data_IF_004273142415
#
_entry.id   IF_004273142415
#
_cell.length_a   1.000
_cell.length_b   1.000
_cell.length_c   1.000
_cell.angle_alpha   90.00
_cell.angle_beta   90.00
_cell.angle_gamma   90.00
#
_symmetry.space_group_name_H-M   'P 1'
#
loop_
_entity.id
_entity.type
_entity.pdbx_description
1 polymer ?
#
# COMPACT_ATOMS: atom_id res chain seq x y z
N UNK A 1 16.43 13.18 17.08
CA UNK A 1 15.24 12.60 17.71
C UNK A 1 15.02 11.09 16.71
N UNK A 2 15.05 9.97 16.54
CA UNK A 2 15.24 9.09 16.14
C UNK A 2 14.02 8.42 16.12
N UNK A 3 13.09 9.34 14.96
CA UNK A 3 11.88 8.36 14.88
C UNK A 3 12.07 6.87 14.43
N UNK A 4 11.28 5.84 15.53
CA UNK A 4 10.68 4.48 15.27
C UNK A 4 10.02 4.20 14.55
N UNK A 5 10.97 3.99 13.25
CA UNK A 5 10.22 3.76 11.85
C UNK A 5 10.16 2.25 11.55
N UNK A 6 10.31 1.93 12.92
CA UNK A 6 10.26 0.17 13.29
C UNK A 6 8.74 -0.73 13.37
N UNK A 7 7.63 0.10 13.56
CA UNK A 7 6.72 -0.79 14.05
C UNK A 7 5.90 -0.91 12.71
N UNK A 8 6.23 -2.03 12.46
CA UNK A 8 4.94 -2.70 11.24
C UNK A 8 3.80 -2.80 12.21
N UNK A 9 2.69 -2.66 11.70
CA UNK A 9 1.40 -3.43 12.49
C UNK A 9 1.11 -5.35 12.02
N UNK A 10 2.07 -5.82 11.36
CA UNK A 10 1.92 -6.72 10.04
C UNK A 10 3.21 -7.65 10.75
N UNK A 11 2.51 -8.96 10.98
CA UNK A 11 3.23 -9.89 11.22
C UNK A 11 4.83 -10.48 10.36
N UNK A 12 4.74 -10.09 8.82
CA UNK A 12 4.88 -10.50 7.73
C UNK A 12 4.72 -9.22 6.57
N UNK A 13 5.54 -8.67 5.68
CA UNK A 13 5.47 -7.95 4.54
C UNK A 13 4.58 -8.15 3.38
N UNK A 14 3.85 -9.46 3.68
CA UNK A 14 3.14 -9.40 2.71
C UNK A 14 1.34 -8.95 2.94
N UNK A 15 1.00 -8.19 1.70
CA UNK A 15 -0.29 -7.62 1.90
C UNK A 15 -1.50 -8.46 0.72
N UNK A 16 -1.91 -8.87 1.37
CA UNK A 16 -3.08 -9.91 0.35
C UNK A 16 -4.16 -8.79 -0.19
N UNK A 17 -4.72 -7.78 -1.78
CA UNK A 17 -5.23 -7.47 -2.10
C UNK A 17 -6.72 -8.04 -2.20
N UNK A 18 -7.03 -7.47 -1.86
CA UNK A 18 -8.67 -7.93 -2.01
C UNK A 18 -9.90 -7.63 -2.79
N UNK A 19 -8.93 -7.71 -4.55
CA UNK A 19 -10.04 -7.28 -5.04
C UNK A 19 -11.03 -8.26 -6.09
N UNK A 20 -11.87 -8.41 -5.07
CA UNK A 20 -13.07 -9.58 -5.43
C UNK A 20 -14.26 -8.78 -5.33
N UNK A 21 -15.35 -9.38 -5.86
CA UNK A 21 -16.57 -8.95 -6.16
C UNK A 21 -17.46 -8.60 -5.19
N UNK A 22 -17.48 -10.07 -4.27
CA UNK A 22 -18.64 -9.76 -3.30
C UNK A 22 -18.07 -9.74 -1.75
N UNK A 23 -18.93 -9.55 -0.96
CA UNK A 23 -18.29 -9.11 0.72
C UNK A 23 -17.86 -10.74 1.20
N UNK A 24 -18.82 -11.76 0.69
CA UNK A 24 -18.98 -13.12 0.88
C UNK A 24 -17.31 -13.57 0.94
N UNK A 25 -17.01 -13.34 -0.18
CA UNK A 25 -15.81 -14.27 -0.56
C UNK A 25 -14.62 -13.32 0.02
N UNK A 26 -14.44 -12.16 -0.11
CA UNK A 26 -13.46 -10.76 0.56
C UNK A 26 -13.66 -11.80 2.22
N UNK A 27 -14.64 -11.87 2.86
CA UNK A 27 -14.53 -11.91 4.12
C UNK A 27 -14.24 -13.82 4.04
N UNK A 28 -14.32 -14.52 3.85
CA UNK A 28 -14.08 -16.29 3.19
C UNK A 28 -12.15 -16.40 3.38
N UNK A 29 -11.59 -15.16 2.29
CA UNK A 29 -10.53 -15.49 1.57
C UNK A 29 -9.96 -14.58 3.13
N UNK A 30 -10.66 -13.52 3.59
CA UNK A 30 -9.36 -13.34 4.83
C UNK A 30 -9.50 -14.20 5.88
N UNK A 31 -10.48 -14.47 6.63
CA UNK A 31 -10.69 -15.64 6.95
C UNK A 31 -9.63 -16.83 7.03
N UNK A 32 -9.53 -17.24 5.61
CA UNK A 32 -8.55 -18.61 5.86
C UNK A 32 -7.04 -18.04 5.44
N UNK A 33 -7.10 -16.78 5.38
CA UNK A 33 -5.56 -16.42 5.07
C UNK A 33 -4.89 -15.46 6.09
N UNK A 34 -5.94 -15.42 6.72
CA UNK A 34 -5.44 -14.49 8.98
C UNK A 34 -4.27 -14.75 8.96
N UNK A 35 -4.23 -16.28 8.81
CA UNK A 35 -2.24 -16.70 9.59
C UNK A 35 -1.59 -16.78 9.11
N UNK A 36 -1.54 -16.45 7.84
CA UNK A 36 -0.70 -16.50 6.80
C UNK A 36 -0.16 -15.46 6.64
N UNK A 37 -1.04 -14.32 5.95
CA UNK A 37 -0.26 -13.02 5.51
C UNK A 37 -0.23 -11.93 6.16
N UNK A 38 0.63 -11.05 6.26
CA UNK A 38 0.59 -10.29 7.09
C UNK A 38 -0.38 -9.05 6.88
N UNK A 39 -1.59 -8.81 6.53
CA UNK A 39 -2.63 -8.18 6.42
C UNK A 39 -3.48 -8.02 4.96
N UNK A 40 -4.18 -7.56 4.81
CA UNK A 40 -4.98 -7.34 3.78
C UNK A 40 -5.17 -5.72 3.33
N UNK A 41 -5.33 -5.73 1.80
CA UNK A 41 -5.84 -4.67 0.85
C UNK A 41 -7.04 -4.14 0.46
N UNK A 42 -7.79 -3.23 0.76
CA UNK A 42 -9.41 -3.34 0.45
C UNK A 42 -9.34 -1.69 -0.33
N UNK A 43 -9.98 -2.16 -1.64
CA UNK A 43 -9.24 -0.32 -2.38
C UNK A 43 -11.45 -0.44 -2.26
N UNK A 44 -11.54 0.92 -3.37
CA UNK A 44 -12.85 1.58 -3.70
C UNK A 44 -13.95 0.44 -4.34
N UNK A 45 -13.04 -0.88 -4.93
CA UNK A 45 -14.89 -1.75 -5.15
C UNK A 45 -15.37 -2.33 -3.96
N UNK A 46 -14.81 -2.50 -2.99
CA UNK A 46 -15.16 -3.41 -1.95
C UNK A 46 -16.26 -1.96 -1.13
N UNK A 47 -15.29 -0.70 -0.66
CA UNK A 47 -15.63 0.01 0.25
C UNK A 47 -16.52 0.75 0.33
N UNK A 48 -16.73 1.16 -1.82
CA UNK A 48 -17.84 2.07 -2.19
C UNK A 48 -18.97 0.97 -1.95
N UNK A 49 -18.85 -0.34 -1.69
CA UNK A 49 -20.54 -1.07 -1.97
C UNK A 49 -20.76 -1.60 -1.03
N UNK A 50 -19.57 -1.79 0.08
CA UNK A 50 -20.67 -2.31 1.30
C UNK A 50 -20.02 -1.54 3.08
N UNK A 51 -19.20 -0.09 2.53
CA UNK A 51 -19.21 0.52 3.32
C UNK A 51 -18.17 0.62 4.93
N UNK A 52 -17.66 1.16 5.93
CA UNK A 52 -16.98 0.93 6.49
C UNK A 52 -17.36 0.03 7.35
N UNK A 53 -18.68 -0.49 7.77
CA UNK A 53 -18.72 -1.63 8.57
C UNK A 53 -18.45 -2.43 8.05
N UNK A 54 -18.49 -3.09 6.55
CA UNK A 54 -17.23 -4.36 6.07
C UNK A 54 -15.98 -4.02 6.50
N UNK A 55 -15.39 -2.79 6.24
CA UNK A 55 -14.13 -2.69 6.88
C UNK A 55 -13.87 -2.84 8.10
N UNK A 56 -14.63 -2.84 9.00
CA UNK A 56 -14.23 -3.54 10.68
C UNK A 56 -14.96 -4.74 10.62
N UNK A 57 -15.16 -5.59 9.98
CA UNK A 57 -15.83 -7.01 10.01
C UNK A 57 -14.16 -7.67 9.31
N UNK A 58 -13.65 -7.14 8.68
CA UNK A 58 -12.41 -7.74 7.87
C UNK A 58 -10.99 -7.52 8.50
N UNK A 59 -11.42 -6.22 9.39
CA UNK A 59 -10.25 -5.97 10.47
C UNK A 59 -10.32 -7.02 11.38
N UNK A 60 -11.38 -7.67 11.99
CA UNK A 60 -10.97 -8.50 12.55
C UNK A 60 -10.47 -9.93 12.35
N UNK A 61 -9.59 -10.09 10.87
CA UNK A 61 -9.23 -11.06 10.13
C UNK A 61 -7.40 -10.48 10.54
N UNK A 62 -7.04 -9.41 10.70
CA UNK A 62 -5.62 -8.75 10.74
C UNK A 62 -5.92 -7.27 10.03
N UNK A 63 -4.61 -7.15 10.28
CA UNK A 63 -3.96 -5.46 10.10
C UNK A 63 -4.62 -5.23 8.59
N UNK A 64 -5.26 -4.27 7.92
CA UNK A 64 -6.08 -3.16 7.28
C UNK A 64 -5.09 -2.57 6.26
N UNK A 65 -5.23 -2.53 5.29
CA UNK A 65 -4.67 -1.41 4.34
C UNK A 65 -5.89 -0.86 3.16
N UNK A 66 -6.20 0.66 3.50
CA UNK A 66 -7.41 0.90 2.76
C UNK A 66 -6.73 1.66 1.51
N UNK A 67 -6.81 1.29 0.80
CA UNK A 67 -6.29 1.60 -0.66
C UNK A 67 -6.84 2.76 -1.36
N UNK A 68 -7.57 3.71 -0.90
CA UNK A 68 -9.12 4.52 -1.78
C UNK A 68 -8.24 6.08 -1.91
N UNK A 69 -7.18 6.20 -1.99
CA UNK A 69 -6.04 7.43 -2.82
C UNK A 69 -6.58 8.49 -2.72
N UNK A 70 -6.87 8.95 -1.43
CA UNK A 70 -7.78 10.24 -0.89
C UNK A 70 -7.07 11.70 -1.46
N UNK A 71 -8.09 11.90 -2.61
CA UNK A 71 -7.01 13.10 -2.77
C UNK A 71 -8.52 14.49 -3.18
N UNK A 72 -8.36 15.24 -2.06
CA UNK A 72 -9.27 16.30 -2.00
C UNK A 72 -8.75 17.47 -1.38
N UNK A 73 -9.61 18.34 -0.46
CA UNK A 73 -8.87 19.46 0.06
C UNK A 73 -8.55 18.93 1.17
N UNK A 74 -7.96 19.81 1.99
CA UNK A 74 -7.08 19.01 3.46
C UNK A 74 -8.27 18.48 4.42
N UNK A 75 -9.13 19.36 4.51
CA UNK A 75 -10.47 19.69 5.28
C UNK A 75 -10.37 17.70 5.32
N UNK A 76 -11.26 17.36 3.90
CA UNK A 76 -12.03 16.05 3.40
C UNK A 76 -10.97 15.27 3.30
N UNK A 77 -9.81 15.49 3.20
CA UNK A 77 -8.40 14.27 3.43
C UNK A 77 -8.73 14.23 4.87
N UNK A 78 -8.58 15.15 5.55
CA UNK A 78 -8.63 14.77 7.59
C UNK A 78 -9.85 13.78 7.34
N UNK A 79 -11.38 14.20 7.21
CA UNK A 79 -11.93 13.58 7.83
C UNK A 79 -12.15 12.04 7.03
N UNK A 80 -11.80 11.63 5.94
CA UNK A 80 -11.56 10.63 5.32
C UNK A 80 -10.56 9.84 5.85
N UNK A 81 -9.42 10.01 6.51
CA UNK A 81 -8.60 9.30 7.10
C UNK A 81 -9.24 8.80 8.31
N UNK A 82 -9.48 9.87 9.22
CA UNK A 82 -10.09 9.67 10.66
C UNK A 82 -11.31 8.35 10.82
N UNK A 83 -12.23 8.27 9.83
CA UNK A 83 -12.87 7.37 9.62
C UNK A 83 -12.47 5.99 8.96
N UNK A 84 -11.22 6.62 8.10
CA UNK A 84 -10.29 4.93 7.56
C UNK A 84 -10.12 4.58 9.27
N UNK A 85 -9.14 4.94 10.01
CA UNK A 85 -8.35 5.19 11.14
C UNK A 85 -10.20 4.17 12.05
N UNK A 86 -10.58 5.04 11.88
CA UNK A 86 -12.38 4.25 12.77
C UNK A 86 -12.69 3.07 12.90
N UNK A 87 -12.65 3.05 11.57
CA UNK A 87 -13.25 1.85 10.86
C UNK A 87 -12.09 0.27 10.78
N UNK A 88 -11.13 0.38 11.54
CA UNK A 88 -9.60 0.07 12.17
C UNK A 88 -8.41 -0.28 10.76
N UNK A 89 -8.72 0.20 9.84
CA UNK A 89 -7.41 0.69 9.21
C UNK A 89 -5.97 0.85 9.53
N UNK A 90 -5.16 0.23 9.73
CA UNK A 90 -3.78 0.44 10.24
C UNK A 90 -2.66 1.35 8.57
N UNK A 91 -3.22 1.36 7.89
CA UNK A 91 -2.44 1.62 6.70
C UNK A 91 -3.76 2.16 5.83
N UNK A 92 -3.47 3.85 5.38
CA UNK A 92 -4.55 4.58 4.56
C UNK A 92 -3.83 5.30 3.27
N UNK A 93 -4.26 5.09 2.12
CA UNK A 93 -3.16 6.02 1.10
C UNK A 93 -4.34 7.53 1.11
N UNK A 94 -3.05 8.19 0.72
CA UNK A 94 -3.54 10.01 0.37
C UNK A 94 -3.00 10.23 -0.76
N UNK A 95 -3.51 11.19 -1.97
CA UNK A 95 -1.94 11.06 -3.26
C UNK A 95 -1.20 12.16 -2.77
N UNK A 96 -0.03 11.86 -3.38
CA UNK A 96 0.85 13.08 -3.01
C UNK A 96 0.69 14.33 -3.93
N UNK A 97 0.06 14.38 -4.84
CA UNK A 97 0.00 15.33 -5.43
C UNK A 97 -1.43 16.01 -5.31
N UNK A 98 -1.92 15.66 -4.13
CA UNK A 98 -2.89 17.05 -3.15
C UNK A 98 -2.54 17.90 -2.89
N UNK A 99 -0.67 18.17 -2.74
CA UNK A 99 -0.14 19.53 -2.61
C UNK A 99 0.82 19.55 -1.14
N UNK A 100 1.78 20.25 -0.29
CA UNK A 100 2.33 20.17 0.80
C UNK A 100 1.26 20.60 1.65
N UNK A 101 0.18 21.24 1.97
CA UNK A 101 -0.62 21.62 2.89
C UNK A 101 -1.24 20.75 3.25
N UNK A 102 -2.20 19.98 2.15
CA UNK A 102 -2.81 18.71 2.43
C UNK A 102 -1.96 17.54 3.25
N UNK A 103 -0.38 17.77 2.85
CA UNK A 103 0.34 16.63 3.09
C UNK A 103 0.46 16.96 4.85
N UNK A 104 0.74 18.24 5.18
CA UNK A 104 1.26 18.11 6.22
C UNK A 104 0.12 18.19 7.03
N UNK A 105 -1.08 18.68 6.63
CA UNK A 105 -2.79 17.85 7.33
C UNK A 105 -2.59 16.61 7.73
N UNK A 106 -2.09 15.98 6.84
CA UNK A 106 -2.45 14.08 6.90
C UNK A 106 -0.99 13.91 7.71
N UNK A 107 -0.14 14.32 8.26
CA UNK A 107 1.33 14.57 8.50
C UNK A 107 0.58 14.68 10.42
N UNK A 108 -0.02 15.68 10.76
CA UNK A 108 -0.72 15.83 11.91
C UNK A 108 -1.37 14.90 12.19
N UNK A 109 -2.42 14.54 11.05
CA UNK A 109 -3.50 13.62 11.71
C UNK A 109 -2.60 12.24 12.00
N UNK A 110 -1.41 12.00 11.02
CA UNK A 110 -1.22 9.91 11.51
C UNK A 110 -0.69 10.39 12.71
N UNK A 111 0.35 11.66 12.97
CA UNK A 111 1.13 11.79 14.42
C UNK A 111 -0.10 11.69 15.83
N UNK A 112 -0.88 12.31 15.63
CA UNK A 112 -2.55 12.37 16.20
C UNK A 112 -2.37 10.99 16.85
N UNK A 113 -3.32 10.43 15.80
CA UNK A 113 -3.96 8.83 15.26
C UNK A 113 -2.78 7.49 16.12
N UNK A 114 -1.62 8.05 15.90
CA UNK A 114 -0.87 6.81 16.66
C UNK A 114 -0.39 7.05 18.03
N UNK A 115 -0.75 8.14 18.57
CA UNK A 115 -1.32 8.28 19.80
C UNK A 115 -1.84 6.73 20.46
N UNK A 116 -2.58 6.76 19.95
CA UNK A 116 -4.24 5.50 20.33
C UNK A 116 -3.47 4.00 20.16
N UNK A 117 -3.28 3.76 18.20
CA UNK A 117 -2.58 2.99 18.06
C UNK A 117 -1.62 3.06 16.78
N UNK A 118 -1.17 2.39 16.10
CA UNK A 118 -0.11 2.59 14.97
C UNK A 118 -0.86 1.90 14.22
N UNK A 119 -0.50 3.05 13.24
CA UNK A 119 -1.00 3.71 11.64
C UNK A 119 -0.59 4.83 11.07
N UNK A 120 -0.20 4.42 10.10
CA UNK A 120 0.51 5.19 8.75
C UNK A 120 -0.96 5.94 7.38
N UNK A 121 -0.48 6.93 7.04
CA UNK A 121 -0.78 7.68 5.82
C UNK A 121 0.22 7.11 4.28
N UNK A 122 0.36 6.82 3.95
CA UNK A 122 1.03 6.29 2.88
C UNK A 122 0.79 7.29 2.01
N UNK A 123 1.10 7.80 1.27
CA UNK A 123 1.36 9.06 -0.02
C UNK A 123 1.89 8.22 -1.40
N UNK A 124 0.37 8.16 -1.94
CA UNK A 124 0.97 7.58 -3.61
C UNK A 124 2.00 8.71 -4.21
N UNK A 125 2.74 8.51 -5.21
CA UNK A 125 3.41 9.76 -5.83
C UNK A 125 2.97 9.21 -7.18
N UNK A 126 3.19 8.27 -8.36
CA UNK A 126 2.99 7.73 -9.42
C UNK A 126 2.23 6.85 -9.70
N UNK A 127 0.58 6.62 -10.38
CA UNK A 127 0.27 5.03 -10.10
C UNK A 127 0.72 4.16 -11.44
N UNK A 128 1.10 3.00 -10.50
CA UNK A 128 1.97 1.93 -11.27
C UNK A 128 1.89 1.31 -12.44
N UNK A 129 0.32 1.75 -12.56
CA UNK A 129 0.08 1.68 -14.14
C UNK A 129 0.54 2.32 -15.39
N UNK A 130 1.00 3.67 -14.90
CA UNK A 130 1.49 4.01 -15.82
C UNK A 130 2.70 3.95 -16.42
N UNK A 131 3.38 4.39 -17.67
CA UNK A 131 4.68 4.15 -18.15
C UNK A 131 4.97 5.78 -19.21
N UNK A 132 6.26 5.72 -19.47
CA UNK A 132 6.13 6.98 -20.15
C UNK A 132 5.55 7.49 -21.17
N UNK A 133 4.45 6.61 -21.83
CA UNK A 133 4.10 6.91 -23.70
C UNK A 133 2.24 7.18 -22.74
N UNK A 134 1.87 6.50 -21.64
CA UNK A 134 0.55 6.83 -20.93
C UNK A 134 0.24 7.63 -19.84
N UNK A 135 1.44 8.77 -19.84
CA UNK A 135 1.83 9.78 -18.79
C UNK A 135 0.86 10.63 -19.18
N UNK A 136 -0.38 11.59 -18.29
CA UNK A 136 -0.71 12.61 -19.18
C UNK A 136 -0.24 13.65 -19.58
N UNK A 137 -0.42 14.38 -20.27
CA UNK A 137 0.24 15.45 -21.72
C UNK A 137 1.22 16.71 -20.48
N UNK A 138 0.45 17.13 -19.14
CA UNK A 138 0.83 17.66 -17.98
C UNK A 138 2.28 17.07 -17.31
N UNK A 139 2.07 15.95 -18.02
CA UNK A 139 3.30 15.55 -16.59
C UNK A 139 4.57 15.17 -17.79
N UNK A 140 4.46 14.98 -19.33
CA UNK A 140 5.08 14.84 -19.90
C UNK A 140 6.89 15.50 -20.37
N UNK A 141 7.28 17.01 -18.99
CA UNK A 141 7.97 17.43 -19.40
C UNK A 141 9.50 17.09 -18.90
N UNK A 142 8.74 15.73 -18.32
CA UNK A 142 9.85 14.96 -17.16
C UNK A 142 9.36 13.37 -16.99
N UNK A 143 10.30 12.76 -16.35
CA UNK A 143 10.43 11.37 -16.47
C UNK A 143 9.93 10.53 -15.25
N UNK A 144 8.37 9.48 -15.57
CA UNK A 144 8.38 9.13 -13.99
C UNK A 144 9.37 9.22 -12.66
N UNK A 145 10.49 8.86 -13.28
CA UNK A 145 11.44 8.78 -11.45
C UNK A 145 11.46 10.26 -11.62
N UNK A 146 11.74 10.85 -11.93
CA UNK A 146 11.69 12.72 -11.68
C UNK A 146 10.83 12.95 -10.63
N UNK A 147 9.35 12.49 -11.50
CA UNK A 147 8.26 12.88 -10.81
C UNK A 147 7.84 12.53 -9.16
N UNK A 148 8.40 10.89 -8.82
CA UNK A 148 8.71 10.44 -7.92
C UNK A 148 9.61 10.82 -6.90
N UNK A 149 10.71 11.04 -7.47
CA UNK A 149 11.64 12.02 -6.39
C UNK A 149 11.03 13.38 -6.15
N UNK A 150 10.32 14.16 -6.78
CA UNK A 150 10.15 15.47 -6.36
C UNK A 150 9.05 14.87 -5.66
N UNK A 151 7.68 14.32 -5.67
CA UNK A 151 6.64 13.72 -4.78
C UNK A 151 7.17 13.18 -3.61
N UNK A 152 8.17 12.33 -3.53
CA UNK A 152 8.90 11.66 -2.47
C UNK A 152 9.50 12.98 -1.40
N UNK A 153 10.00 13.78 -2.17
CA UNK A 153 11.01 15.00 -1.36
C UNK A 153 9.53 15.98 -0.94
N UNK A 154 8.60 16.09 -1.60
CA UNK A 154 7.06 17.22 -1.12
C UNK A 154 6.69 16.63 0.22
N UNK A 155 6.55 15.10 -0.13
CA UNK A 155 5.93 14.00 1.37
C UNK A 155 6.99 14.10 2.37
N UNK A 156 7.94 14.16 2.56
CA UNK A 156 9.14 14.23 3.75
C UNK A 156 8.80 15.91 3.48
N UNK A 157 8.87 16.66 3.47
CA UNK A 157 9.09 17.96 3.08
C UNK A 157 7.74 18.40 4.82
N UNK A 158 6.49 17.63 3.68
CA UNK A 158 5.16 17.28 4.88
C UNK A 158 5.18 16.73 6.06
N UNK A 159 5.93 16.48 6.01
CA UNK A 159 6.74 15.25 7.45
C UNK A 159 6.17 13.94 7.34
N UNK A 160 5.28 13.71 6.54
CA UNK A 160 5.05 12.26 6.16
C UNK A 160 6.21 10.97 5.86
N UNK A 161 6.29 9.95 5.99
CA UNK A 161 7.20 9.12 5.92
C UNK A 161 7.05 7.88 5.62
N UNK A 162 6.19 7.58 4.35
CA UNK A 162 5.22 6.55 3.90
C UNK A 162 5.03 6.70 2.67
N UNK A 163 5.15 6.01 1.88
CA UNK A 163 4.73 5.95 0.30
C UNK A 163 4.69 4.76 -0.78
N UNK A 164 3.59 4.80 -1.21
CA UNK A 164 3.40 3.28 -2.52
C UNK A 164 4.28 3.92 -3.43
N UNK A 165 5.15 2.53 -4.12
CA UNK A 165 5.85 3.05 -5.47
C UNK A 165 6.00 1.71 -5.92
N UNK A 166 6.17 1.63 -7.51
CA UNK A 166 6.56 0.59 -8.22
C UNK A 166 7.57 -0.08 -7.58
N UNK A 167 7.91 -1.40 -8.01
CA UNK A 167 8.97 -1.63 -7.88
C UNK A 167 10.39 -1.59 -8.45
N UNK A 168 10.13 -1.03 -9.56
CA UNK A 168 10.82 -0.02 -10.67
C UNK A 168 11.84 1.07 -10.17
N UNK A 169 11.02 1.91 -8.86
CA UNK A 169 11.34 3.11 -7.77
C UNK A 169 11.83 3.12 -6.55
N UNK A 170 11.83 1.87 -6.05
CA UNK A 170 12.42 1.55 -5.15
C UNK A 170 14.18 2.03 -4.60
N UNK A 171 15.28 1.68 -5.86
CA UNK A 171 16.53 2.21 -5.98
C UNK A 171 16.21 3.30 -5.88
N UNK A 172 15.47 4.15 -6.35
CA UNK A 172 15.59 6.03 -5.95
C UNK A 172 15.32 5.80 -4.78
N UNK A 173 14.29 5.12 -3.72
CA UNK A 173 13.75 6.01 -2.54
C UNK A 173 14.49 4.98 -1.43
N UNK A 174 15.44 3.91 -1.49
CA UNK A 174 15.75 2.86 -0.72
C UNK A 174 16.79 3.49 0.66
N UNK A 175 16.99 4.83 0.33
CA UNK A 175 17.95 5.15 1.18
C UNK A 175 17.67 6.53 2.26
N UNK A 176 16.53 6.76 1.72
CA UNK A 176 15.39 7.85 2.06
C UNK A 176 14.90 8.04 3.58
N UNK A 177 15.20 6.48 4.54
CA UNK A 177 14.20 6.47 5.60
C UNK A 177 12.44 6.23 5.35
N UNK A 178 12.36 6.12 4.21
CA UNK A 178 11.03 5.96 3.85
C UNK A 178 10.48 4.55 4.28
N UNK A 179 9.01 4.28 5.01
CA UNK A 179 8.47 2.83 4.75
C UNK A 179 7.55 2.96 3.04
N UNK A 180 7.65 2.17 2.30
CA UNK A 180 8.47 1.46 1.11
C UNK A 180 7.00 0.25 0.84
N UNK A 181 5.65 0.76 0.25
CA UNK A 181 4.60 -0.14 -0.03
C UNK A 181 4.74 -0.38 -1.21
N UNK A 182 5.06 -1.72 -1.77
CA UNK A 182 5.01 -1.86 -3.54
C UNK A 182 4.06 -2.75 -4.05
N UNK A 183 3.41 -2.32 -4.90
CA UNK A 183 2.44 -3.34 -5.71
C UNK A 183 2.91 -3.83 -6.69
N UNK A 184 2.31 -5.28 -7.67
CA UNK A 184 3.21 -5.31 -8.59
C UNK A 184 3.69 -6.47 -8.40
N UNK A 185 3.82 -7.29 -7.63
CA UNK A 185 5.17 -8.21 -6.85
C UNK A 185 4.21 -9.50 -7.82
N UNK A 186 5.38 -10.11 -8.08
CA UNK A 186 4.97 -11.77 -8.73
C UNK A 186 6.12 -12.61 -8.73
N UNK A 187 5.98 -14.06 -8.19
CA UNK A 187 7.02 -14.91 -8.49
C UNK A 187 6.98 -15.46 -9.66
N UNK A 188 8.47 -16.16 -10.19
CA UNK A 188 9.02 -16.58 -11.57
C UNK A 188 7.54 -17.12 -12.48
N UNK A 189 6.79 -17.92 -11.53
CA UNK A 189 5.64 -18.57 -12.59
C UNK A 189 4.51 -18.06 -12.56
N UNK A 190 4.20 -16.66 -12.16
CA UNK A 190 2.88 -16.10 -12.62
C UNK A 190 3.15 -14.92 -13.55
N UNK A 191 1.67 -14.53 -14.40
CA UNK A 191 1.73 -14.20 -15.94
C UNK A 191 2.08 -12.53 -14.96
N UNK A 192 2.91 -11.71 -15.93
CA UNK A 192 2.22 -10.20 -16.02
C UNK A 192 1.30 -9.47 -16.02
N UNK A 193 -0.09 -10.04 -16.55
CA UNK A 193 -1.04 -9.66 -16.46
C UNK A 193 -1.03 -7.98 -17.15
N UNK A 194 -1.90 -7.41 -16.46
CA UNK A 194 -2.04 -5.68 -16.96
C UNK A 194 -0.72 -4.45 -16.36
N UNK A 195 -0.18 -5.55 -15.23
CA UNK A 195 1.21 -4.47 -14.90
C UNK A 195 2.56 -4.53 -15.55
N UNK A 196 2.58 -3.62 -15.58
CA UNK A 196 3.64 -3.24 -16.53
C UNK A 196 5.23 -3.45 -15.80
N UNK A 197 5.46 -3.63 -14.51
CA UNK A 197 6.90 -3.12 -13.45
C UNK A 197 6.80 -4.35 -12.34
N UNK A 198 7.14 -5.40 -12.76
CA UNK A 198 7.07 -6.76 -12.16
C UNK A 198 8.56 -6.70 -11.61
N UNK A 199 8.71 -7.01 -9.73
CA UNK A 199 9.62 -7.44 -9.67
C UNK A 199 9.49 -8.91 -8.39
N UNK A 200 10.26 -10.08 -8.36
CA UNK A 200 9.81 -11.01 -7.22
C UNK A 200 9.99 -10.23 -5.71
N UNK A 201 9.30 -11.21 -4.98
CA UNK A 201 9.41 -10.75 -3.02
C UNK A 201 10.84 -10.26 -2.61
N UNK A 202 11.35 -11.40 -2.67
CA UNK A 202 12.94 -10.80 -2.17
C UNK A 202 13.66 -9.97 -2.55
N UNK A 203 13.86 -9.66 -4.42
CA UNK A 203 14.01 -8.90 -4.70
C UNK A 203 13.83 -7.23 -4.04
N UNK A 204 12.56 -7.29 -4.04
CA UNK A 204 11.46 -5.61 -3.74
C UNK A 204 12.04 -5.27 -2.70
N UNK A 205 12.22 -6.42 -1.63
CA UNK A 205 12.59 -6.27 -0.39
C UNK A 205 14.14 -5.84 -0.01
N UNK A 206 15.10 -6.63 -0.74
CA UNK A 206 16.77 -6.43 -0.69
C UNK A 206 16.96 -4.90 -1.35
N UNK A 207 15.98 -3.91 -2.41
CA UNK A 207 15.42 -2.78 -3.12
C UNK A 207 14.72 -2.01 -1.89
N UNK A 208 14.95 -2.27 -0.79
CA UNK A 208 13.73 -1.08 0.59
C UNK A 208 12.37 -1.55 0.54
N UNK A 209 11.70 -2.46 -0.40
CA UNK A 209 10.01 -2.17 0.15
C UNK A 209 10.46 -2.34 1.90
N UNK A 210 9.19 -2.54 2.31
CA UNK A 210 8.89 -2.79 3.78
C UNK A 210 7.55 -3.50 3.95
N UNK A 211 7.05 -3.49 2.52
CA UNK A 211 5.80 -4.28 2.64
C UNK A 211 5.34 -4.32 1.07
N UNK A 212 4.78 -5.72 0.57
CA UNK A 212 4.59 -5.79 -0.48
C UNK A 212 3.29 -5.84 -0.92
N UNK A 213 2.69 -5.81 -1.98
CA UNK A 213 1.17 -6.59 -2.11
C UNK A 213 1.08 -7.16 -3.37
N UNK A 214 0.12 -8.17 -3.04
CA UNK A 214 -0.13 -8.98 -3.54
C UNK A 214 -1.52 -9.29 -3.66
N UNK A 215 -1.84 -9.43 -5.03
CA UNK A 215 -3.44 -9.77 -5.76
C UNK A 215 -3.71 -11.20 -6.00
N UNK A 216 -3.68 -10.53 -7.73
CA UNK A 216 -4.25 -11.60 -8.77
C UNK A 216 -3.08 -13.27 -8.25
N UNK A 217 -2.00 -13.05 -8.00
CA UNK A 217 -0.93 -14.48 -7.96
C UNK A 217 -1.44 -15.00 -6.96
N UNK A 218 -2.35 -14.68 -6.27
CA UNK A 218 -2.81 -15.62 -4.99
C UNK A 218 -4.06 -16.01 -5.14
N UNK A 219 -5.11 -14.57 -5.62
CA UNK A 219 -6.50 -14.62 -5.91
C UNK A 219 -6.66 -15.91 -6.66
N UNK A 220 -6.31 -15.89 -8.07
CA UNK A 220 -6.38 -16.77 -8.96
C UNK A 220 -5.79 -17.75 -8.86
N UNK A 221 -5.00 -18.25 -7.92
CA UNK A 221 -4.36 -20.05 -7.75
C UNK A 221 -5.33 -20.45 -7.18
N UNK A 222 -5.30 -21.90 -8.16
CA UNK A 222 -5.93 -23.29 -7.78
C UNK A 222 -6.02 -23.49 -6.18
N UNK A 223 -4.85 -23.14 -5.32
CA UNK A 223 -4.96 -23.24 -4.08
C UNK A 223 -4.39 -21.42 -3.59
N UNK A 224 -5.10 -20.93 -2.88
CA UNK A 224 -5.00 -19.71 -2.59
C UNK A 224 -4.10 -19.31 -1.30
N UNK A 225 -4.18 -20.92 -0.29
CA UNK A 225 -3.24 -21.30 0.62
C UNK A 225 -1.57 -21.56 0.31
N UNK A 226 -1.42 -22.13 -0.59
CA UNK A 226 -0.46 -22.74 -0.70
C UNK A 226 0.23 -21.45 -1.62
N UNK A 227 -0.41 -20.81 -2.54
CA UNK A 227 0.30 -19.81 -2.87
C UNK A 227 0.42 -18.29 -2.45
N UNK A 228 -0.22 -18.00 -1.01
CA UNK A 228 0.00 -17.48 -0.23
C UNK A 228 1.47 -17.86 0.79
N UNK A 229 1.41 -18.84 1.62
CA UNK A 229 2.64 -19.46 1.58
C UNK A 229 3.80 -19.30 1.02
N UNK A 230 3.46 -19.52 -0.44
CA UNK A 230 5.14 -19.63 -1.19
C UNK A 230 5.82 -18.09 -1.42
N UNK A 231 4.40 -17.14 -1.83
CA UNK A 231 4.95 -15.57 -1.14
C UNK A 231 5.72 -15.01 0.15
N UNK A 232 4.84 -15.68 1.01
CA UNK A 232 5.99 -15.63 2.39
C UNK A 232 6.82 -16.39 2.41
N UNK A 233 7.13 -17.78 2.30
CA UNK A 233 8.40 -18.40 2.19
C UNK A 233 9.75 -17.30 1.08
N UNK A 234 9.15 -17.03 0.38
CA UNK A 234 10.02 -16.33 -1.03
C UNK A 234 10.98 -15.14 -0.18
N UNK A 235 10.14 -13.99 0.93
CA UNK A 235 10.50 -13.57 1.06
C UNK A 235 11.70 -13.97 2.10
N UNK A 236 11.83 -14.80 2.73
CA UNK A 236 12.71 -15.42 4.20
C UNK A 236 13.76 -16.62 3.61
N UNK A 237 13.47 -17.05 2.34
CA UNK A 237 14.63 -17.90 1.20
C UNK A 237 16.00 -17.44 1.81
N UNK A 238 16.80 -18.06 2.35
CA UNK A 238 18.00 -17.79 2.08
C UNK A 238 18.72 -18.32 1.13
N UNK A 239 19.39 -18.04 0.21
CA UNK A 239 20.25 -18.13 -1.11
C UNK A 239 21.20 -19.35 -0.19
#
# INVERSE_FOLDING_TARGET
MKRNLKASPMKNPIILALDVDTKEQALKIAEELSEIVGGFKLGPRLCLRYGMDFVKEIAKQGPIFLDNKHFDIPSTMEAAVRASFEAGASLVTVHALSGLEALKKMAEVERELNEQRPFRVLAVTILTSWDEQSLPSNFKEQSISQHVVELANLVQEAGLSSIVCSPHELDLLQNRGLYLVTPGIRTSMASAGDQKRIMGPKAALQYGASALVVGRPILEAKNIKEAATEFVMAVYEEK
#
